data_IF_684243350805
#
_entry.id   IF_684243350805
#
_cell.length_a   1.000
_cell.length_b   1.000
_cell.length_c   1.000
_cell.angle_alpha   90.00
_cell.angle_beta   90.00
_cell.angle_gamma   90.00
#
_symmetry.space_group_name_H-M   'P 1'
#
loop_
_entity.id
_entity.type
_entity.pdbx_description
1 polymer ?
#
# COMPACT_ATOMS: atom_id res chain seq x y z
N UNK A 1 -8.04 4.32 29.83
CA UNK A 1 -6.16 3.99 30.25
C UNK A 1 -5.35 5.77 30.58
N UNK A 2 -4.56 5.71 31.18
CA UNK A 2 -3.74 6.83 30.51
C UNK A 2 -3.12 6.74 29.56
N UNK A 3 -2.87 7.80 28.78
CA UNK A 3 -1.80 7.66 27.63
C UNK A 3 -0.57 7.52 27.58
N UNK A 4 -0.27 6.53 27.56
CA UNK A 4 1.26 5.66 27.49
C UNK A 4 1.55 6.30 26.47
N UNK A 5 2.06 7.47 25.62
CA UNK A 5 2.43 7.36 24.19
C UNK A 5 3.99 7.16 24.45
N UNK A 6 4.62 5.93 24.45
CA UNK A 6 5.70 5.78 24.16
C UNK A 6 5.81 5.57 22.67
N UNK A 7 6.94 7.06 22.37
CA UNK A 7 6.65 7.43 20.73
C UNK A 7 7.46 5.90 20.00
N UNK A 8 8.59 5.55 20.63
CA UNK A 8 8.99 4.18 20.02
C UNK A 8 8.72 3.46 20.09
N UNK A 9 7.42 2.54 20.40
CA UNK A 9 6.17 1.29 20.39
C UNK A 9 6.43 1.34 18.45
N UNK A 10 6.27 -0.02 17.95
CA UNK A 10 6.29 -0.54 16.90
C UNK A 10 4.35 -0.40 16.49
N UNK A 11 4.30 0.25 15.42
CA UNK A 11 2.59 0.93 15.55
C UNK A 11 2.14 -0.38 15.34
N UNK A 12 0.69 -0.60 15.34
CA UNK A 12 -0.36 -1.81 14.97
C UNK A 12 0.27 -2.22 13.24
N UNK A 13 1.11 -2.75 12.99
CA UNK A 13 1.15 -3.19 11.58
C UNK A 13 1.44 -4.87 11.57
N UNK A 14 1.24 -5.32 10.12
CA UNK A 14 2.54 -6.25 9.80
C UNK A 14 3.58 -6.42 9.69
N UNK A 15 4.65 -7.51 9.92
CA UNK A 15 5.85 -7.34 9.83
C UNK A 15 6.34 -6.78 8.31
N UNK A 16 7.12 -6.19 8.40
CA UNK A 16 7.26 -5.04 7.12
C UNK A 16 7.89 -6.00 5.91
N UNK A 17 8.79 -7.28 6.71
CA UNK A 17 9.36 -8.12 5.32
C UNK A 17 7.77 -8.39 4.56
N UNK A 18 6.49 -8.06 5.28
CA UNK A 18 5.59 -8.58 4.25
C UNK A 18 5.28 -8.09 3.13
N UNK A 19 5.53 -6.29 3.55
CA UNK A 19 5.84 -5.60 2.41
C UNK A 19 6.15 -5.39 1.26
N UNK A 20 7.33 -5.81 1.93
CA UNK A 20 8.27 -6.27 0.19
C UNK A 20 7.90 -7.32 -0.38
N UNK A 21 7.91 -7.81 -0.11
CA UNK A 21 7.55 -9.58 -0.58
C UNK A 21 6.45 -9.30 -1.37
N UNK A 22 5.50 -8.27 -1.19
CA UNK A 22 3.92 -7.87 -2.02
C UNK A 22 4.84 -7.55 -2.92
N UNK A 23 5.45 -6.96 -2.72
CA UNK A 23 6.44 -6.39 -3.99
C UNK A 23 7.30 -7.17 -4.88
N UNK A 24 8.12 -8.06 -4.02
CA UNK A 24 9.13 -8.75 -4.63
C UNK A 24 8.24 -10.18 -5.54
N UNK A 25 7.55 -10.80 -5.14
CA UNK A 25 6.82 -11.33 -5.72
C UNK A 25 5.65 -11.70 -6.57
N UNK A 26 5.66 -10.14 -7.23
CA UNK A 26 4.65 -9.89 -8.16
C UNK A 26 5.17 -9.76 -9.47
N UNK A 27 6.93 -9.92 -9.45
CA UNK A 27 8.11 -9.97 -10.91
C UNK A 27 7.96 -11.10 -10.93
N UNK A 28 7.93 -11.10 -12.34
CA UNK A 28 7.96 -12.06 -13.21
C UNK A 28 9.25 -12.40 -13.63
N UNK A 29 9.17 -13.81 -13.42
CA UNK A 29 10.68 -14.32 -13.30
C UNK A 29 11.48 -14.34 -11.51
N UNK A 30 10.90 -13.78 -10.85
CA UNK A 30 11.77 -13.89 -9.43
C UNK A 30 11.63 -14.73 -8.62
N UNK A 31 12.09 -14.76 -8.10
CA UNK A 31 12.45 -15.91 -6.44
C UNK A 31 13.11 -16.01 -5.62
N UNK A 32 12.08 -15.15 -4.45
CA UNK A 32 13.17 -14.84 -3.42
C UNK A 32 13.67 -15.78 -2.40
N UNK A 33 15.16 -15.14 -2.04
CA UNK A 33 15.72 -15.62 -1.43
C UNK A 33 15.35 -15.12 0.12
N UNK A 34 14.88 -15.28 1.13
CA UNK A 34 14.41 -14.91 2.45
C UNK A 34 15.79 -15.35 3.07
N UNK A 35 16.64 -14.60 3.70
CA UNK A 35 17.67 -14.74 5.25
C UNK A 35 16.84 -14.32 6.24
N UNK A 36 16.12 -15.18 6.73
CA UNK A 36 15.35 -15.01 7.71
C UNK A 36 15.93 -16.20 8.78
N UNK A 37 15.17 -15.99 10.24
CA UNK A 37 14.84 -16.89 11.21
C UNK A 37 13.99 -17.85 11.17
N UNK A 38 13.55 -18.83 11.68
CA UNK A 38 13.20 -20.14 11.80
C UNK A 38 10.89 -19.45 11.91
N UNK A 39 10.98 -17.72 12.93
CA UNK A 39 9.69 -17.56 13.09
C UNK A 39 9.41 -16.57 11.97
N UNK A 40 10.41 -15.69 11.14
CA UNK A 40 10.33 -15.19 10.67
C UNK A 40 9.86 -15.96 8.90
N UNK A 41 10.16 -16.84 8.86
CA UNK A 41 10.45 -17.70 7.39
C UNK A 41 9.27 -18.64 7.71
N UNK A 42 8.58 -19.01 8.86
CA UNK A 42 7.13 -19.83 8.95
C UNK A 42 5.83 -18.41 8.75
N UNK A 43 6.26 -17.51 9.38
CA UNK A 43 4.90 -15.93 9.74
C UNK A 43 5.06 -15.43 8.01
N UNK A 44 6.33 -15.54 7.35
CA UNK A 44 6.04 -14.83 5.95
C UNK A 44 6.34 -15.71 4.69
N UNK A 45 5.91 -17.29 4.91
CA UNK A 45 5.71 -18.20 4.22
C UNK A 45 4.26 -18.36 3.87
N UNK A 46 3.49 -18.10 5.17
CA UNK A 46 1.70 -18.11 5.51
C UNK A 46 1.67 -17.05 4.09
N UNK A 47 2.21 -15.83 5.04
CA UNK A 47 1.24 -14.63 4.33
C UNK A 47 1.65 -14.41 2.95
N UNK A 48 3.23 -14.90 2.25
CA UNK A 48 3.36 -14.29 1.03
C UNK A 48 2.47 -15.29 0.00
N UNK A 49 2.12 -16.89 0.54
CA UNK A 49 1.19 -17.62 0.10
C UNK A 49 -0.29 -17.14 -0.22
N UNK A 50 -0.76 -16.45 1.11
CA UNK A 50 -2.03 -16.24 1.35
C UNK A 50 -2.52 -14.61 1.00
N UNK A 51 -1.36 -13.73 0.91
CA UNK A 51 -1.35 -12.27 0.70
C UNK A 51 -1.22 -11.73 -0.40
N UNK A 52 0.01 -12.05 -0.73
CA UNK A 52 0.99 -11.92 -1.96
C UNK A 52 0.63 -12.06 -3.34
N UNK A 53 1.20 -12.96 -4.13
CA UNK A 53 1.18 -13.86 -5.19
C UNK A 53 1.25 -15.19 -5.31
N UNK A 54 0.98 -15.96 -4.03
CA UNK A 54 0.98 -17.13 -3.79
C UNK A 54 1.94 -17.92 -4.38
N UNK A 55 3.32 -17.37 -4.33
CA UNK A 55 4.65 -17.65 -4.60
C UNK A 55 5.03 -18.58 -3.15
N UNK A 56 6.23 -19.42 -3.57
CA UNK A 56 6.83 -19.82 -2.50
C UNK A 56 8.02 -19.37 -2.68
N UNK A 57 8.71 -18.83 -1.39
CA UNK A 57 9.77 -18.38 -0.81
C UNK A 57 10.91 -19.28 -0.76
N UNK A 58 12.60 -19.16 -0.53
CA UNK A 58 13.00 -19.78 -0.17
C UNK A 58 13.74 -19.27 0.45
N UNK A 59 14.56 -20.31 1.47
CA UNK A 59 15.22 -19.65 2.79
C UNK A 59 16.89 -20.20 2.70
N UNK A 60 17.68 -19.75 3.03
CA UNK A 60 19.04 -20.75 3.44
C UNK A 60 18.90 -21.40 4.72
N UNK A 61 18.09 -21.35 5.83
CA UNK A 61 17.96 -21.72 6.92
C UNK A 61 18.58 -20.90 8.16
N UNK A 62 18.76 -19.48 8.35
CA UNK A 62 19.40 -18.87 9.47
C UNK A 62 18.87 -19.36 10.95
N UNK A 63 19.97 -20.25 11.53
CA UNK A 63 20.22 -20.22 12.80
C UNK A 63 20.97 -20.13 13.78
N UNK A 64 21.38 -20.43 14.96
CA UNK A 64 22.34 -19.76 15.53
C UNK A 64 23.37 -20.50 15.07
N UNK A 65 23.70 -21.67 15.18
CA UNK A 65 24.83 -22.45 14.26
C UNK A 65 25.32 -21.66 13.06
N UNK A 66 24.77 -21.38 12.14
CA UNK A 66 25.08 -20.20 11.02
C UNK A 66 25.60 -18.93 11.52
N UNK A 67 25.07 -18.16 12.27
CA UNK A 67 24.92 -16.73 12.86
C UNK A 67 26.36 -16.63 13.46
N UNK A 68 26.96 -17.73 14.70
CA UNK A 68 27.67 -18.02 15.30
C UNK A 68 29.46 -18.68 15.05
N UNK A 69 28.73 -19.37 13.99
CA UNK A 69 29.55 -20.24 13.01
C UNK A 69 30.46 -19.54 11.55
N UNK A 70 29.88 -18.21 11.26
CA UNK A 70 29.94 -17.35 10.44
C UNK A 70 29.73 -17.66 8.86
N UNK A 71 29.43 -18.78 9.00
CA UNK A 71 28.39 -19.28 7.38
C UNK A 71 27.95 -18.75 6.88
N UNK A 72 26.29 -18.21 7.51
CA UNK A 72 25.41 -17.33 6.69
C UNK A 72 26.14 -16.98 5.02
N UNK A 73 27.24 -16.42 4.84
CA UNK A 73 27.10 -15.90 3.49
C UNK A 73 26.93 -16.91 2.90
N UNK A 74 27.77 -17.91 3.15
CA UNK A 74 28.54 -18.94 2.02
C UNK A 74 26.90 -19.94 1.96
N UNK A 75 26.05 -20.49 3.08
CA UNK A 75 24.62 -20.72 2.76
C UNK A 75 24.43 -19.70 2.32
N UNK A 76 23.68 -18.34 1.98
CA UNK A 76 22.64 -17.45 1.35
C UNK A 76 23.57 -17.57 -0.28
N UNK A 77 24.65 -18.05 -0.25
CA UNK A 77 25.10 -18.18 -2.22
C UNK A 77 24.98 -19.63 -2.51
N UNK A 78 25.04 -20.36 -1.41
CA UNK A 78 24.36 -21.85 -1.88
C UNK A 78 22.75 -21.65 -2.33
N UNK A 79 22.05 -21.00 -1.64
CA UNK A 79 20.66 -20.69 -1.77
C UNK A 79 20.91 -20.17 -3.09
N UNK A 80 21.32 -19.24 -3.23
CA UNK A 80 21.10 -18.48 -4.28
C UNK A 80 21.77 -19.33 -5.99
N UNK A 81 22.73 -20.16 -5.76
CA UNK A 81 22.99 -21.33 -6.86
C UNK A 81 22.71 -22.58 -7.37
N UNK A 82 21.52 -22.45 -6.05
CA UNK A 82 20.48 -23.30 -6.06
C UNK A 82 18.91 -23.00 -6.50
N UNK A 83 18.64 -22.05 -6.61
CA UNK A 83 17.32 -21.21 -6.85
C UNK A 83 17.74 -20.61 -8.54
N UNK A 84 18.93 -20.42 -8.37
CA UNK A 84 19.84 -19.94 -10.00
C UNK A 84 19.82 -21.70 -10.79
N UNK A 85 19.54 -23.08 -10.33
CA UNK A 85 19.33 -23.80 -11.48
C UNK A 85 17.89 -23.90 -12.01
N UNK A 86 17.40 -23.19 -11.56
CA UNK A 86 15.96 -23.17 -12.42
C UNK A 86 16.33 -22.15 -13.45
N UNK A 87 16.26 -22.63 -14.98
CA UNK A 87 16.71 -21.50 -15.73
C UNK A 87 15.46 -20.48 -16.28
N UNK A 88 14.33 -20.32 -15.41
CA UNK A 88 13.06 -19.59 -15.51
C UNK A 88 13.16 -18.29 -14.53
N UNK A 89 14.33 -18.69 -13.97
CA UNK A 89 14.28 -17.70 -12.84
C UNK A 89 15.35 -16.38 -13.85
N UNK A 90 14.79 -15.25 -13.76
CA UNK A 90 15.56 -14.34 -14.04
C UNK A 90 16.20 -13.78 -13.30
N UNK A 91 15.26 -13.10 -11.66
CA UNK A 91 15.47 -12.32 -10.54
C UNK A 91 15.43 -12.78 -9.47
N UNK A 92 16.56 -12.58 -8.84
CA UNK A 92 16.69 -13.39 -6.88
C UNK A 92 16.72 -12.17 -6.06
N UNK A 93 15.51 -11.60 -5.71
CA UNK A 93 15.84 -10.31 -4.58
C UNK A 93 16.21 -11.24 -3.17
N UNK A 94 17.52 -10.96 -2.73
CA UNK A 94 17.88 -11.64 -1.40
C UNK A 94 17.36 -10.66 -0.27
N UNK A 95 16.44 -11.36 0.70
CA UNK A 95 15.69 -10.13 1.16
C UNK A 95 16.14 -10.23 2.40
N UNK A 96 16.79 -9.29 3.43
CA UNK A 96 17.64 -9.30 4.45
C UNK A 96 16.62 -8.97 6.01
N UNK A 97 15.95 -9.84 6.67
CA UNK A 97 15.20 -9.57 7.84
C UNK A 97 16.27 -8.88 8.79
N UNK A 98 15.49 -9.04 10.15
CA UNK A 98 16.16 -8.30 11.22
C UNK A 98 17.60 -9.21 11.99
N UNK A 99 17.28 -10.66 11.86
CA UNK A 99 18.58 -11.16 12.32
C UNK A 99 19.69 -11.50 11.25
N UNK A 100 19.45 -11.18 9.93
CA UNK A 100 20.11 -11.48 8.99
C UNK A 100 21.17 -9.88 8.97
N UNK A 101 19.91 -8.65 9.11
CA UNK A 101 20.38 -7.65 9.79
C UNK A 101 21.48 -7.31 10.00
N UNK A 102 21.45 -8.07 11.95
CA UNK A 102 22.43 -7.65 13.07
C UNK A 102 23.23 -8.41 12.21
N UNK A 103 23.21 -9.39 12.00
CA UNK A 103 24.13 -11.04 11.68
C UNK A 103 25.42 -10.32 10.39
N UNK A 104 24.96 -9.12 10.03
CA UNK A 104 25.90 -8.44 8.69
C UNK A 104 25.86 -8.63 7.63
N UNK A 105 24.72 -8.89 6.45
CA UNK A 105 24.97 -9.51 5.98
C UNK A 105 25.48 -8.20 4.74
N UNK A 106 26.30 -8.61 4.29
CA UNK A 106 26.82 -7.72 3.22
C UNK A 106 26.93 -7.80 2.02
N UNK A 107 26.12 -6.68 1.50
CA UNK A 107 26.08 -6.80 -0.45
C UNK A 107 26.93 -7.01 -1.17
N UNK A 108 27.86 -6.66 -1.12
CA UNK A 108 29.30 -6.86 -1.98
C UNK A 108 30.21 -8.44 -1.95
N UNK A 109 29.48 -9.36 -0.65
CA UNK A 109 29.97 -10.57 -0.72
C UNK A 109 28.29 -11.23 -1.52
N UNK A 110 27.69 -11.26 -2.17
CA UNK A 110 26.45 -11.51 -3.21
C UNK A 110 26.72 -11.21 -4.26
N UNK A 111 26.78 -12.50 -5.16
CA UNK A 111 26.91 -12.16 -6.62
C UNK A 111 26.06 -11.33 -7.45
N UNK A 112 26.31 -10.60 -8.00
CA UNK A 112 25.17 -9.62 -9.07
C UNK A 112 24.75 -10.79 -9.55
N UNK A 113 25.23 -11.64 -10.29
CA UNK A 113 24.23 -12.16 -10.96
C UNK A 113 24.93 -14.04 -10.74
N UNK A 114 23.49 -14.75 -10.90
CA UNK A 114 23.80 -16.11 -11.00
C UNK A 114 22.54 -17.15 -11.85
N UNK A 115 23.29 -17.86 -12.30
CA UNK A 115 22.68 -18.13 -13.84
C UNK A 115 22.19 -17.31 -14.65
N UNK A 116 20.78 -16.97 -15.12
CA UNK A 116 20.09 -16.15 -16.15
C UNK A 116 19.61 -15.19 -14.83
N UNK A 117 20.09 -14.99 -13.66
CA UNK A 117 19.24 -14.05 -12.38
C UNK A 117 19.84 -13.00 -12.24
N UNK A 118 19.21 -11.99 -12.43
CA UNK A 118 20.18 -10.65 -11.86
C UNK A 118 19.46 -11.06 -10.45
N UNK A 119 20.98 -10.53 -9.11
CA UNK A 119 20.63 -10.51 -7.62
C UNK A 119 20.58 -9.79 -6.95
N UNK A 120 19.54 -9.18 -6.16
CA UNK A 120 19.67 -7.48 -5.76
C UNK A 120 19.25 -8.16 -4.06
N UNK A 121 19.96 -7.12 -3.09
CA UNK A 121 19.97 -7.41 -1.62
C UNK A 121 18.58 -6.27 -1.49
N UNK A 122 17.95 -6.52 -0.92
CA UNK A 122 16.77 -6.03 0.01
C UNK A 122 16.67 -5.97 1.09
N UNK A 123 16.92 -4.70 2.21
CA UNK A 123 16.64 -4.53 3.50
C UNK A 123 15.69 -4.60 3.96
N UNK A 124 14.98 -5.43 4.86
CA UNK A 124 13.73 -4.92 5.39
C UNK A 124 13.39 -5.29 6.91
N UNK A 125 14.91 -5.26 7.76
CA UNK A 125 14.46 -5.04 8.94
C UNK A 125 13.60 -4.37 9.88
N UNK A 126 12.46 -4.82 10.69
CA UNK A 126 11.30 -4.61 11.46
C UNK A 126 11.61 -3.33 12.33
N UNK A 127 13.02 -3.50 12.91
CA UNK A 127 13.57 -2.64 13.77
C UNK A 127 13.89 -1.09 13.19
N UNK A 128 14.15 -1.11 11.77
CA UNK A 128 14.32 0.21 11.21
C UNK A 128 13.10 0.64 10.19
N UNK A 129 12.49 -0.24 9.74
CA UNK A 129 11.17 0.02 8.96
C UNK A 129 9.97 -0.05 10.10
N UNK A 130 9.38 0.27 10.21
CA UNK A 130 8.09 0.75 11.23
C UNK A 130 6.76 -0.29 10.82
N UNK A 131 6.39 0.02 9.36
CA UNK A 131 5.27 -0.81 8.70
C UNK A 131 5.67 -1.70 7.87
N UNK A 132 5.04 -2.58 6.91
CA UNK A 132 4.31 -3.03 5.94
C UNK A 132 4.52 -1.77 4.79
N UNK A 133 3.79 -1.48 4.64
CA UNK A 133 3.61 -0.01 3.39
C UNK A 133 5.25 0.93 3.33
N UNK A 134 5.67 0.99 4.07
CA UNK A 134 6.79 1.90 4.47
C UNK A 134 8.08 0.68 3.82
N UNK A 135 7.99 -0.51 3.85
CA UNK A 135 8.89 -1.62 3.23
C UNK A 135 8.72 -1.84 1.89
N UNK A 136 7.44 -1.60 1.73
CA UNK A 136 7.12 -1.30 -0.20
C UNK A 136 7.40 -0.29 -0.45
N UNK A 137 7.65 1.01 0.10
CA UNK A 137 8.34 2.22 -0.39
C UNK A 137 9.93 2.23 -0.51
N UNK A 138 10.25 1.34 0.41
CA UNK A 138 11.74 0.89 0.61
C UNK A 138 11.93 0.00 -0.77
N UNK A 139 11.93 -1.41 -0.66
CA UNK A 139 11.99 -2.36 -1.88
C UNK A 139 11.54 -1.40 -3.29
N UNK A 140 10.33 -0.98 -3.41
CA UNK A 140 10.47 -0.46 -4.71
C UNK A 140 11.17 0.78 -4.92
N UNK A 141 12.28 1.56 -4.49
CA UNK A 141 12.94 2.58 -4.09
C UNK A 141 14.29 2.23 -4.47
N UNK A 142 14.44 0.55 -3.69
CA UNK A 142 15.69 -0.60 -3.83
C UNK A 142 15.41 -0.81 -5.03
N UNK A 143 14.72 -0.92 -5.59
CA UNK A 143 14.08 -2.07 -7.50
C UNK A 143 14.28 -0.79 -8.71
N UNK A 144 13.72 0.69 -8.35
CA UNK A 144 13.90 1.77 -8.50
C UNK A 144 15.79 2.39 -9.26
N UNK A 145 16.12 2.41 -7.74
CA UNK A 145 17.79 1.79 -7.91
C UNK A 145 18.66 1.53 -9.03
N UNK A 146 18.42 -0.04 -8.82
CA UNK A 146 19.00 -1.13 -9.50
C UNK A 146 19.12 -1.15 -10.98
N UNK A 147 16.82 -0.82 -11.16
CA UNK A 147 16.78 -1.29 -12.81
C UNK A 147 16.15 -0.20 -13.49
N UNK A 148 16.05 0.93 -12.68
CA UNK A 148 15.69 2.44 -13.39
C UNK A 148 16.12 2.71 -14.16
N UNK A 149 16.23 3.18 -16.00
CA UNK A 149 17.04 3.76 -16.22
C UNK A 149 16.98 5.26 -16.25
N UNK A 150 17.85 6.04 -15.77
CA UNK A 150 17.63 7.76 -15.73
C UNK A 150 18.65 8.28 -16.04
N UNK A 151 19.52 7.71 -17.14
CA UNK A 151 20.40 8.72 -17.99
C UNK A 151 20.14 8.46 -19.48
N UNK A 152 19.21 7.48 -19.61
CA UNK A 152 18.26 7.78 -21.29
C UNK A 152 17.34 9.10 -20.98
N UNK A 153 17.27 9.58 -22.12
CA UNK A 153 15.95 11.06 -22.06
C UNK A 153 14.83 10.55 -21.64
N UNK A 154 14.23 11.25 -20.91
CA UNK A 154 12.99 11.19 -20.67
C UNK A 154 12.14 11.44 -21.53
N UNK A 155 10.73 10.53 -21.35
CA UNK A 155 9.24 10.98 -22.54
C UNK A 155 8.32 11.66 -21.83
N UNK A 156 8.92 12.84 -22.48
CA UNK A 156 7.91 13.96 -22.13
C UNK A 156 6.17 13.91 -22.29
N UNK A 157 5.49 12.98 -22.51
CA UNK A 157 4.31 12.83 -22.23
C UNK A 157 4.07 11.55 -21.34
N UNK A 158 4.65 11.10 -20.15
CA UNK A 158 4.69 10.25 -19.96
C UNK A 158 4.60 10.00 -18.08
N UNK A 159 3.97 9.48 -17.37
CA UNK A 159 3.14 9.12 -15.90
C UNK A 159 3.94 7.87 -15.40
N UNK A 160 4.86 8.34 -13.86
CA UNK A 160 4.92 7.00 -13.56
C UNK A 160 4.14 7.70 -12.38
N UNK A 161 2.77 5.87 -11.89
CA UNK A 161 1.95 5.92 -10.96
C UNK A 161 3.02 5.14 -9.69
N UNK A 162 3.16 5.80 -8.28
CA UNK A 162 3.64 4.86 -7.57
C UNK A 162 2.43 4.59 -6.61
N UNK A 163 2.66 3.27 -6.53
CA UNK A 163 1.05 2.69 -5.83
C UNK A 163 1.02 1.29 -6.27
N UNK A 164 0.47 0.76 -5.13
CA UNK A 164 -0.55 -0.80 -5.65
C UNK A 164 -1.58 -0.74 -5.67
N UNK A 165 -2.05 -0.73 -7.21
CA UNK A 165 -3.47 -0.13 -7.67
C UNK A 165 -3.95 -1.80 -8.25
N UNK A 166 -5.53 -1.38 -7.93
CA UNK A 166 -6.19 -3.36 -8.65
C UNK A 166 -5.96 -2.86 -10.08
N UNK A 167 -5.86 -4.18 -10.93
CA UNK A 167 -5.34 -3.98 -12.54
C UNK A 167 -6.68 -3.18 -13.17
N UNK A 168 -8.30 -3.56 -12.50
CA UNK A 168 -8.86 -2.47 -13.44
C UNK A 168 -8.64 -1.37 -12.87
N UNK A 169 -8.47 -0.58 -11.96
CA UNK A 169 -7.73 0.74 -11.54
C UNK A 169 -6.91 1.42 -12.62
N UNK A 170 -5.96 0.37 -12.62
CA UNK A 170 -4.51 0.72 -13.74
C UNK A 170 -5.00 1.32 -15.16
N UNK A 171 -5.87 -0.03 -15.79
CA UNK A 171 -7.14 0.45 -17.36
C UNK A 171 -7.26 1.78 -17.41
N UNK A 172 -8.54 1.86 -15.88
CA UNK A 172 -8.90 3.14 -15.93
C UNK A 172 -8.46 4.64 -16.08
N UNK A 173 -7.16 4.19 -14.92
CA UNK A 173 -6.30 5.52 -14.93
C UNK A 173 -5.78 5.60 -16.47
N UNK A 174 -4.79 4.54 -16.73
CA UNK A 174 -4.50 4.85 -18.53
C UNK A 174 -5.46 5.11 -19.31
N UNK A 175 -6.83 4.81 -19.29
CA UNK A 175 -7.82 5.19 -20.77
C UNK A 175 -8.09 6.91 -20.16
N UNK A 176 -8.16 7.62 -19.08
CA UNK A 176 -8.60 8.87 -18.73
C UNK A 176 -7.19 9.92 -19.18
N UNK A 177 -5.83 8.94 -18.62
CA UNK A 177 -4.89 10.48 -18.73
C UNK A 177 -4.70 9.84 -20.44
N UNK A 178 -5.03 9.05 -21.39
CA UNK A 178 -4.56 8.89 -22.73
C UNK A 178 -5.39 9.93 -23.57
N UNK A 179 -7.04 10.00 -22.75
CA UNK A 179 -8.02 10.92 -23.12
C UNK A 179 -7.50 12.94 -23.42
N UNK A 180 -6.20 13.29 -22.16
CA UNK A 180 -5.95 14.11 -21.76
C UNK A 180 -4.11 14.20 -22.62
N UNK A 181 -4.21 13.36 -23.09
CA UNK A 181 -2.75 13.13 -23.90
C UNK A 181 -1.58 13.00 -23.32
N UNK A 182 -1.64 11.68 -22.29
CA UNK A 182 -0.77 11.62 -21.99
C UNK A 182 -0.37 9.80 -22.76
N UNK A 183 0.73 9.99 -23.25
CA UNK A 183 1.29 9.12 -24.25
C UNK A 183 2.06 7.56 -23.59
N UNK A 184 2.28 7.59 -22.65
CA UNK A 184 2.66 5.94 -21.51
C UNK A 184 2.73 6.65 -20.15
N UNK A 185 1.81 5.40 -19.78
CA UNK A 185 1.58 5.41 -18.02
C UNK A 185 2.57 3.70 -17.73
N UNK A 186 2.95 3.45 -16.68
CA UNK A 186 3.76 2.97 -16.01
C UNK A 186 3.17 3.09 -15.20
N UNK A 187 3.51 1.79 -13.85
CA UNK A 187 2.33 1.41 -12.98
C UNK A 187 3.74 1.09 -11.90
N UNK A 188 4.04 1.52 -11.11
CA UNK A 188 5.24 0.68 -9.65
C UNK A 188 4.76 0.75 -8.72
N UNK A 189 4.38 -0.43 -7.87
CA UNK A 189 5.21 -1.73 -8.22
C UNK A 189 4.88 -2.37 -9.37
N UNK A 190 5.99 -2.74 -10.06
CA UNK A 190 5.48 -3.68 -11.27
C UNK A 190 5.33 -5.49 -11.61
N UNK A 191 5.62 -5.45 -12.53
CA UNK A 191 5.51 -7.36 -12.88
C UNK A 191 6.67 -7.13 -13.54
N UNK A 192 6.65 -6.63 -14.80
CA UNK A 192 8.61 -6.36 -15.33
C UNK A 192 9.58 -5.85 -15.15
N UNK A 193 10.73 -6.41 -15.03
CA UNK A 193 11.71 -5.72 -14.52
C UNK A 193 12.06 -4.08 -15.63
N UNK A 194 11.72 -4.25 -16.49
CA UNK A 194 11.76 -3.43 -17.70
C UNK A 194 10.63 -2.08 -17.46
N UNK A 195 9.68 -2.69 -17.04
CA UNK A 195 8.72 -1.43 -16.36
C UNK A 195 9.29 -0.91 -15.56
N UNK A 196 10.12 -0.86 -14.76
CA UNK A 196 11.09 -0.17 -13.95
C UNK A 196 12.02 1.05 -14.75
N UNK A 197 12.92 -0.09 -15.43
CA UNK A 197 13.74 1.03 -17.09
C UNK A 197 12.77 1.95 -17.26
N UNK A 198 11.46 1.25 -18.16
CA UNK A 198 10.35 2.69 -18.48
C UNK A 198 9.82 3.72 -17.18
N UNK A 199 10.19 3.24 -16.47
CA UNK A 199 9.59 4.26 -14.96
C UNK A 199 10.62 5.15 -14.74
N UNK A 200 11.93 4.67 -14.88
CA UNK A 200 12.88 5.83 -14.93
C UNK A 200 13.15 6.52 -15.58
N UNK A 201 12.54 6.55 -17.21
CA UNK A 201 12.26 7.41 -17.93
C UNK A 201 11.29 8.22 -18.05
N UNK A 202 9.82 8.18 -17.28
CA UNK A 202 9.19 9.15 -17.21
C UNK A 202 9.61 10.75 -16.86
N UNK A 203 8.56 11.20 -17.45
CA UNK A 203 8.74 13.10 -17.14
C UNK A 203 8.48 13.46 -15.48
N UNK A 204 6.99 12.38 -15.30
CA UNK A 204 6.31 12.70 -14.43
C UNK A 204 5.89 11.68 -13.30
N UNK A 205 5.75 11.98 -11.88
CA UNK A 205 5.40 10.68 -11.30
C UNK A 205 4.33 11.30 -10.67
N UNK A 206 2.97 10.44 -10.48
CA UNK A 206 1.90 10.56 -9.39
C UNK A 206 2.02 9.18 -8.23
N UNK A 207 2.38 10.29 -7.11
CA UNK A 207 2.39 8.90 -6.07
C UNK A 207 0.48 8.92 -5.62
N UNK A 208 0.61 7.63 -5.69
CA UNK A 208 -1.19 7.44 -5.16
C UNK A 208 -1.74 6.85 -3.55
N UNK A 209 -0.55 6.61 -2.99
CA UNK A 209 -0.63 6.27 -1.61
C UNK A 209 0.59 6.89 -0.65
N UNK A 210 0.17 7.21 0.12
CA UNK A 210 0.85 8.68 0.74
C UNK A 210 2.56 8.35 1.72
N UNK A 211 2.65 6.89 1.85
CA UNK A 211 3.96 6.63 2.23
C UNK A 211 4.92 6.27 1.43
N UNK A 212 4.65 6.55 0.15
CA UNK A 212 6.21 6.34 -0.79
C UNK A 212 7.23 7.22 -0.51
N UNK A 213 7.80 7.81 0.36
CA UNK A 213 8.48 9.21 0.84
C UNK A 213 9.89 8.80 -0.45
N UNK A 214 10.31 7.54 0.17
CA UNK A 214 12.01 7.20 -0.40
C UNK A 214 11.82 7.44 -2.55
N UNK A 215 10.25 6.50 -2.59
CA UNK A 215 10.78 6.30 -3.65
C UNK A 215 10.78 7.65 -4.85
N UNK A 216 9.42 8.55 -4.13
CA UNK A 216 9.08 10.33 -4.37
C UNK A 216 10.37 10.99 -4.57
N UNK A 217 11.11 10.88 -3.57
CA UNK A 217 12.52 11.01 -3.42
C UNK A 217 13.51 11.38 -4.18
N UNK A 218 13.67 10.04 -4.22
CA UNK A 218 14.65 9.65 -5.51
C UNK A 218 13.96 9.50 -7.07
N UNK A 219 12.83 10.39 -7.23
CA UNK A 219 11.99 10.03 -8.52
C UNK A 219 12.49 11.71 -8.62
N UNK A 220 11.95 12.53 -7.58
CA UNK A 220 12.59 13.49 -7.52
C UNK A 220 14.01 14.30 -7.84
N UNK A 221 14.94 13.54 -7.02
CA UNK A 221 16.35 13.68 -7.47
C UNK A 221 17.00 13.69 -8.95
N UNK A 222 15.73 12.53 -9.61
CA UNK A 222 15.98 12.39 -10.93
C UNK A 222 15.11 13.32 -11.90
N UNK A 223 14.81 14.31 -10.93
CA UNK A 223 13.91 15.42 -11.85
C UNK A 223 12.62 15.36 -12.34
N UNK A 224 12.48 14.22 -12.18
CA UNK A 224 10.97 14.14 -12.20
C UNK A 224 9.73 14.87 -11.46
N UNK A 225 8.97 15.70 -12.32
CA UNK A 225 7.60 16.57 -11.42
C UNK A 225 6.93 15.22 -11.06
N UNK A 226 6.32 15.80 -9.40
CA UNK A 226 5.76 14.97 -8.62
C UNK A 226 4.68 16.02 -8.63
N UNK A 227 3.80 14.90 -8.82
CA UNK A 227 1.99 14.95 -8.65
C UNK A 227 1.52 14.16 -7.79
N UNK A 228 1.19 15.31 -6.70
CA UNK A 228 0.59 15.31 -5.64
C UNK A 228 -1.28 14.61 -5.51
N UNK A 229 -1.60 13.76 -4.03
CA UNK A 229 -2.96 13.75 -3.84
C UNK A 229 -3.50 12.43 -5.08
N UNK A 230 -4.83 11.75 -4.74
CA UNK A 230 -4.99 10.85 -5.41
C UNK A 230 -6.80 11.15 -6.41
N UNK A 231 -6.84 10.34 -7.04
CA UNK A 231 -8.41 10.50 -7.35
C UNK A 231 -9.55 9.50 -7.19
N UNK A 232 -9.69 9.80 -5.58
CA UNK A 232 -10.78 8.98 -4.37
C UNK A 232 -11.54 9.86 -4.27
N UNK A 233 -13.38 9.96 -4.36
CA UNK A 233 -13.99 11.33 -4.39
C UNK A 233 -14.54 12.00 -5.49
N UNK A 234 -15.13 13.02 -5.64
CA UNK A 234 -15.56 13.76 -6.75
C UNK A 234 -14.55 14.86 -6.82
N UNK A 235 -14.53 15.70 -6.15
CA UNK A 235 -13.34 16.59 -6.31
C UNK A 235 -12.11 16.23 -6.53
N UNK A 236 -11.57 15.42 -5.67
CA UNK A 236 -9.87 15.00 -5.77
C UNK A 236 -10.00 14.35 -6.86
N UNK A 237 -10.75 13.86 -7.90
CA UNK A 237 -11.22 13.02 -9.25
C UNK A 237 -10.59 14.51 -10.15
N UNK A 238 -10.91 15.33 -10.40
CA UNK A 238 -11.42 16.54 -11.37
C UNK A 238 -9.70 17.09 -10.70
N UNK A 239 -9.41 17.40 -9.73
CA UNK A 239 -8.11 18.06 -9.65
C UNK A 239 -7.23 17.44 -9.80
N UNK A 240 -7.11 15.94 -9.63
CA UNK A 240 -6.04 15.01 -10.04
C UNK A 240 -5.00 14.94 -11.28
N UNK A 241 -6.58 14.83 -11.92
CA UNK A 241 -6.24 15.04 -13.79
C UNK A 241 -5.98 16.45 -14.17
N UNK A 242 -6.36 17.07 -13.28
CA UNK A 242 -5.83 18.44 -13.89
C UNK A 242 -4.08 18.74 -13.34
N UNK A 243 -3.88 18.08 -12.47
CA UNK A 243 -2.73 18.29 -11.93
C UNK A 243 -1.77 17.38 -12.43
N UNK A 244 -2.50 16.74 -13.20
CA UNK A 244 -1.23 16.05 -14.37
C UNK A 244 -1.24 16.16 -15.14
N UNK A 245 -2.10 17.05 -16.21
CA UNK A 245 -2.31 17.73 -16.92
C UNK A 245 -0.88 18.67 -17.07
N UNK A 246 -1.32 19.70 -15.82
CA UNK A 246 -0.43 20.63 -15.41
C UNK A 246 1.14 20.29 -15.28
N UNK A 247 1.31 18.96 -14.65
CA UNK A 247 2.54 19.04 -14.60
C UNK A 247 3.32 17.78 -15.69
N UNK A 248 2.42 17.48 -17.19
CA UNK A 248 3.18 17.33 -18.38
C UNK A 248 3.10 17.98 -18.96
N UNK A 249 2.83 19.74 -18.97
CA UNK A 249 2.27 20.75 -19.96
C UNK A 249 1.41 19.80 -21.36
N UNK A 250 0.24 20.01 -21.14
CA UNK A 250 -0.37 19.39 -22.18
C UNK A 250 -1.61 20.12 -22.44
N UNK A 251 -2.50 20.19 -23.24
CA UNK A 251 -3.62 20.87 -23.98
C UNK A 251 -4.38 20.99 -22.37
N UNK A 252 -4.46 22.37 -22.03
CA UNK A 252 -5.53 22.70 -20.78
C UNK A 252 -6.66 22.60 -20.97
N UNK A 253 -7.16 22.81 -22.05
CA UNK A 253 -8.58 22.83 -22.43
C UNK A 253 -9.19 21.59 -22.50
N UNK A 254 -8.57 20.83 -23.16
CA UNK A 254 -8.74 19.14 -23.33
C UNK A 254 -9.00 18.93 -21.24
N UNK A 255 -7.67 19.14 -21.22
CA UNK A 255 -7.22 18.34 -19.60
C UNK A 255 -8.45 18.89 -18.73
N UNK A 256 -8.81 20.45 -18.71
CA UNK A 256 -10.52 20.65 -17.90
C UNK A 256 -11.58 20.10 -18.67
N UNK A 257 -11.78 19.78 -19.78
CA UNK A 257 -12.89 18.67 -20.31
C UNK A 257 -12.77 18.32 -19.51
N UNK A 258 -11.61 16.88 -19.81
CA UNK A 258 -11.60 15.57 -19.40
C UNK A 258 -12.30 15.69 -17.47
N UNK A 259 -11.52 16.62 -17.39
CA UNK A 259 -11.27 15.99 -15.81
C UNK A 259 -12.86 16.59 -15.01
N UNK A 260 -13.95 17.83 -15.33
CA UNK A 260 -15.05 17.94 -15.39
C UNK A 260 -16.34 16.94 -15.79
N UNK A 261 -15.72 16.30 -16.69
CA UNK A 261 -16.72 14.89 -17.43
C UNK A 261 -16.48 13.63 -15.91
N UNK A 262 -15.19 13.36 -15.64
CA UNK A 262 -14.58 12.55 -14.58
C UNK A 262 -14.85 12.95 -13.16
N UNK A 263 -14.93 13.96 -12.82
CA UNK A 263 -15.77 14.81 -11.40
C UNK A 263 -17.33 14.36 -11.52
N UNK A 264 -17.63 14.46 -12.70
CA UNK A 264 -18.79 14.75 -12.87
C UNK A 264 -19.73 13.09 -12.40
N UNK A 265 -19.11 12.32 -13.21
CA UNK A 265 -19.15 10.64 -13.12
C UNK A 265 -18.85 10.35 -12.03
N UNK A 266 -18.34 10.83 -11.50
CA UNK A 266 -17.67 10.46 -9.65
C UNK A 266 -18.77 10.77 -8.55
N UNK A 267 -19.13 12.17 -9.35
CA UNK A 267 -20.38 13.39 -8.52
C UNK A 267 -21.35 12.39 -8.46
N UNK A 268 -21.86 11.95 -9.61
CA UNK A 268 -23.48 11.36 -10.24
C UNK A 268 -23.23 9.87 -9.20
N UNK A 269 -22.52 9.19 -9.09
CA UNK A 269 -22.39 8.09 -8.40
C UNK A 269 -22.80 7.94 -6.65
N UNK A 270 -21.61 9.32 -6.33
CA UNK A 270 -21.51 9.32 -5.14
C UNK A 270 -23.02 9.87 -4.32
N UNK A 271 -23.73 10.79 -5.03
CA UNK A 271 -25.38 11.55 -5.17
C UNK A 271 -26.18 10.20 -4.82
N UNK A 272 -25.46 8.63 -5.45
CA UNK A 272 -26.47 7.89 -5.45
C UNK A 272 -26.87 7.11 -3.91
N UNK A 273 -25.52 7.47 -3.10
CA UNK A 273 -25.47 7.16 -2.04
C UNK A 273 -25.86 8.12 -0.79
N UNK A 274 -26.39 9.79 -0.80
CA UNK A 274 -26.34 10.64 -0.17
C UNK A 274 -27.81 10.11 1.27
N UNK A 275 -28.65 9.03 0.90
CA UNK A 275 -29.66 8.75 1.51
C UNK A 275 -29.10 7.77 2.91
N UNK A 276 -27.64 7.47 2.37
CA UNK A 276 -26.90 6.76 3.23
C UNK A 276 -26.62 7.58 4.61
N UNK A 277 -26.99 6.98 6.15
CA UNK A 277 -26.36 7.37 6.92
C UNK A 277 -25.60 6.04 7.92
N UNK A 278 -25.16 6.45 8.61
CA UNK A 278 -24.38 5.50 9.90
C UNK A 278 -22.89 6.33 10.21
N UNK A 279 -22.52 5.97 11.42
CA UNK A 279 -21.37 6.21 11.81
C UNK A 279 -20.20 5.12 11.58
N UNK A 280 -19.02 5.64 11.05
CA UNK A 280 -17.81 4.97 10.92
C UNK A 280 -16.56 4.90 11.02
N UNK A 281 -15.87 3.84 11.64
CA UNK A 281 -14.40 3.79 11.96
C UNK A 281 -13.20 3.26 11.08
N UNK A 282 -12.91 4.28 10.46
CA UNK A 282 -12.12 3.58 9.50
C UNK A 282 -10.16 3.45 10.06
N UNK A 283 -10.22 1.98 10.47
CA UNK A 283 -8.67 2.15 10.83
C UNK A 283 -8.63 0.39 10.41
N UNK A 284 -7.43 0.92 9.10
CA UNK A 284 -6.63 0.79 8.51
C UNK A 284 -4.74 0.30 9.09
N UNK A 285 -4.55 -0.31 8.26
CA UNK A 285 -2.72 -0.50 8.25
C UNK A 285 -1.86 -0.17 7.12
N UNK A 286 -2.97 -0.19 6.27
CA UNK A 286 -2.37 -0.02 4.75
C UNK A 286 -1.65 1.19 4.05
N UNK A 287 -1.90 1.75 4.76
CA UNK A 287 -1.16 3.88 4.68
C UNK A 287 -2.47 4.81 3.62
N UNK A 288 -3.44 3.75 2.87
CA UNK A 288 -4.62 4.29 2.13
C UNK A 288 -5.80 4.65 2.57
N UNK A 289 -5.95 5.06 4.00
CA UNK A 289 -7.09 4.66 4.73
C UNK A 289 -7.53 5.98 4.87
N UNK A 290 -6.70 7.44 4.68
CA UNK A 290 -7.66 8.60 4.34
C UNK A 290 -8.31 9.21 3.42
N UNK A 291 -8.02 8.51 2.38
CA UNK A 291 -8.62 8.55 0.83
C UNK A 291 -10.18 7.81 0.64
N UNK A 292 -10.48 7.14 1.76
CA UNK A 292 -11.29 6.03 2.02
C UNK A 292 -11.99 7.07 2.56
N UNK A 293 -11.87 7.69 3.91
CA UNK A 293 -12.32 8.81 4.91
C UNK A 293 -13.10 9.54 4.18
N UNK A 294 -12.32 10.27 2.86
CA UNK A 294 -12.65 11.78 2.77
C UNK A 294 -13.78 10.92 1.21
N UNK A 295 -13.80 9.85 0.98
CA UNK A 295 -14.64 9.17 -0.09
C UNK A 295 -16.37 9.13 1.27
N UNK A 296 -15.98 8.53 2.17
CA UNK A 296 -17.06 8.38 3.00
C UNK A 296 -17.92 9.27 3.53
N UNK A 297 -16.84 10.61 4.24
CA UNK A 297 -17.68 11.77 4.35
C UNK A 297 -18.15 12.35 2.77
N UNK A 298 -17.69 12.35 2.12
CA UNK A 298 -18.36 13.51 0.86
C UNK A 298 -19.91 12.11 0.42
N UNK A 299 -20.10 11.00 0.78
CA UNK A 299 -21.13 10.09 0.74
C UNK A 299 -22.10 10.48 1.76
N UNK A 300 -21.83 11.69 2.93
CA UNK A 300 -22.90 11.92 3.90
C UNK A 300 -22.60 11.26 5.23
N UNK A 301 -21.47 9.97 5.21
CA UNK A 301 -21.57 9.34 6.25
C UNK A 301 -20.43 10.09 7.85
N UNK A 302 -21.17 9.93 8.78
CA UNK A 302 -20.13 10.69 9.82
C UNK A 302 -18.80 9.11 10.13
N UNK A 303 -17.51 10.29 10.13
CA UNK A 303 -16.60 9.52 10.11
C UNK A 303 -15.56 9.83 11.00
N UNK A 304 -16.11 10.19 12.52
CA UNK A 304 -15.63 10.67 13.91
C UNK A 304 -14.05 10.44 14.15
N UNK A 305 -13.64 9.49 13.78
CA UNK A 305 -12.41 8.43 14.13
C UNK A 305 -12.18 7.78 13.13
N UNK A 306 -10.10 8.37 12.38
CA UNK A 306 -9.56 7.48 11.53
C UNK A 306 -8.27 7.40 12.00
N UNK A 307 -7.19 6.18 11.54
CA UNK A 307 -6.43 5.49 12.17
C UNK A 307 -5.72 4.96 11.04
N UNK A 308 -4.24 5.09 10.93
CA UNK A 308 -3.28 4.47 10.30
C UNK A 308 -2.15 4.29 10.93
N UNK A 309 -0.62 3.59 10.27
CA UNK A 309 -0.23 2.82 11.08
C UNK A 309 1.40 3.43 10.53
N UNK A 310 0.99 4.04 9.11
CA UNK A 310 2.15 4.78 9.09
C UNK A 310 2.25 6.32 9.33
N UNK A 311 3.44 6.76 9.10
CA UNK A 311 3.75 7.83 9.27
C UNK A 311 3.04 9.13 8.40
N UNK A 312 2.68 9.95 9.51
CA UNK A 312 2.31 11.55 8.89
C UNK A 312 3.21 11.79 7.58
N UNK A 313 2.85 12.31 6.62
CA UNK A 313 3.93 12.73 5.87
C UNK A 313 3.73 14.04 4.91
N UNK A 314 4.55 14.67 3.97
CA UNK A 314 4.18 15.33 2.67
C UNK A 314 3.12 14.95 2.12
N UNK A 315 2.98 13.73 1.56
CA UNK A 315 2.23 13.27 0.67
C UNK A 315 1.14 12.94 1.04
N UNK A 316 0.71 12.99 2.21
CA UNK A 316 -0.78 12.62 2.99
C UNK A 316 -1.22 14.26 3.38
N UNK A 317 -0.56 15.09 2.96
CA UNK A 317 -1.12 16.39 4.40
C UNK A 317 -2.28 16.72 3.88
N UNK A 318 -2.43 17.20 2.52
CA UNK A 318 -3.71 17.45 2.18
C UNK A 318 -4.94 16.99 2.29
N UNK A 319 -4.86 15.38 2.62
CA UNK A 319 -6.00 15.00 3.31
C UNK A 319 -6.27 15.25 4.70
N UNK A 320 -4.79 15.43 5.58
CA UNK A 320 -4.85 15.52 7.17
C UNK A 320 -5.49 16.65 7.33
N UNK A 321 -5.08 17.54 6.57
CA UNK A 321 -5.70 18.76 6.75
C UNK A 321 -7.55 19.30 6.68
N UNK A 322 -7.93 18.43 5.57
CA UNK A 322 -8.92 18.59 5.07
C UNK A 322 -10.46 17.50 6.50
N UNK A 323 -9.66 16.79 6.42
CA UNK A 323 -10.51 15.31 7.46
C UNK A 323 -10.28 16.08 8.95
N UNK A 324 -9.21 16.63 9.43
CA UNK A 324 -9.29 17.73 10.30
C UNK A 324 -10.07 18.36 10.80
N UNK A 325 -10.32 19.45 9.91
CA UNK A 325 -11.27 20.64 9.64
C UNK A 325 -12.66 20.11 9.42
N UNK A 326 -13.07 18.79 8.91
CA UNK A 326 -14.14 17.74 8.91
C UNK A 326 -14.75 17.41 10.25
N UNK A 327 -13.76 17.25 10.92
CA UNK A 327 -14.02 17.36 12.08
C UNK A 327 -13.63 15.57 12.71
N UNK A 328 -13.07 14.97 11.56
CA UNK A 328 -12.32 13.40 12.00
C UNK A 328 -10.99 13.58 12.51
N UNK A 329 -10.99 12.65 13.95
CA UNK A 329 -10.01 12.42 14.98
C UNK A 329 -9.08 11.39 14.24
N UNK A 330 -8.05 11.87 13.13
CA UNK A 330 -6.79 10.99 13.19
C UNK A 330 -5.36 10.77 13.74
N UNK A 331 -5.70 9.30 13.75
CA UNK A 331 -4.27 8.70 14.57
C UNK A 331 -2.99 8.44 13.61
N UNK A 332 -2.24 8.54 13.62
CA UNK A 332 -0.66 8.21 12.45
C UNK A 332 -0.04 7.03 13.74
N UNK A 333 0.54 6.23 13.05
CA UNK A 333 1.72 5.16 14.31
C UNK A 333 0.69 4.52 15.21
N UNK A 334 -0.60 4.58 14.70
CA UNK A 334 -1.90 3.96 15.79
C UNK A 334 -1.49 2.26 16.64
N UNK A 335 -1.43 2.29 17.74
CA UNK A 335 -1.72 0.80 18.28
C UNK A 335 -3.21 0.25 18.54
N UNK A 336 -3.39 -0.90 18.15
CA UNK A 336 -5.10 -2.00 18.47
C UNK A 336 -5.26 -0.85 19.76
N UNK A 337 -4.66 -0.83 21.24
CA UNK A 337 -5.78 -0.21 22.19
C UNK A 337 -6.47 1.08 21.90
N UNK A 338 -5.80 1.73 20.89
CA UNK A 338 -6.37 3.07 21.02
C UNK A 338 -7.62 2.99 19.93
N UNK A 339 -7.49 2.38 19.27
CA UNK A 339 -8.45 1.81 18.23
C UNK A 339 -9.56 1.12 19.00
N UNK A 340 -9.28 0.56 19.65
CA UNK A 340 -10.49 -0.22 20.31
C UNK A 340 -11.27 0.69 21.68
N UNK A 341 -10.04 1.52 22.18
CA UNK A 341 -10.78 3.11 22.67
C UNK A 341 -11.78 3.37 21.82
N UNK A 342 -11.38 4.13 20.65
CA UNK A 342 -12.48 5.15 19.72
C UNK A 342 -13.15 3.94 19.49
N UNK A 343 -13.73 2.52 19.39
CA UNK A 343 -14.74 1.99 19.42
C UNK A 343 -15.54 2.38 20.28
N UNK A 344 -15.26 1.97 21.83
CA UNK A 344 -16.28 2.24 22.68
C UNK A 344 -16.52 3.67 22.70
N UNK A 345 -15.82 4.94 22.29
CA UNK A 345 -16.22 6.10 23.00
C UNK A 345 -17.12 6.75 22.03
N UNK A 346 -16.64 6.03 20.56
CA UNK A 346 -17.74 6.68 19.47
C UNK A 346 -19.13 5.46 18.97
N UNK A 347 -18.76 4.56 19.53
CA UNK A 347 -19.79 3.74 19.21
C UNK A 347 -20.62 3.59 17.89
N UNK A 348 -19.61 3.08 16.85
CA UNK A 348 -20.19 3.14 15.44
C UNK A 348 -21.25 2.16 14.78
N UNK A 349 -22.03 2.76 13.96
CA UNK A 349 -22.36 1.58 13.52
C UNK A 349 -21.15 0.70 12.50
N UNK A 350 -20.28 0.81 12.20
CA UNK A 350 -19.46 0.00 11.06
C UNK A 350 -17.61 0.23 11.68
N UNK A 351 -17.38 -0.48 11.71
CA UNK A 351 -15.57 -0.73 11.87
C UNK A 351 -15.12 -1.15 10.50
N UNK A 352 -14.19 -0.70 9.77
CA UNK A 352 -13.58 -0.81 8.67
C UNK A 352 -12.03 -0.81 9.13
N UNK A 353 -11.57 -1.96 9.70
CA UNK A 353 -10.56 -2.05 11.05
C UNK A 353 -9.51 -2.94 10.36
N UNK A 354 -8.94 -3.42 11.49
CA UNK A 354 -7.80 -4.78 11.78
C UNK A 354 -8.45 -5.85 11.84
N UNK A 355 -7.94 -7.15 11.69
CA UNK A 355 -8.63 -8.67 12.29
C UNK A 355 -9.13 -8.24 13.40
N UNK A 356 -7.94 -8.08 14.13
CA UNK A 356 -7.92 -7.27 15.75
C UNK A 356 -9.02 -6.96 16.34
N UNK A 357 -8.96 -5.70 15.90
CA UNK A 357 -10.03 -4.53 16.02
C UNK A 357 -11.50 -5.28 15.46
N UNK A 358 -12.08 -5.23 14.35
CA UNK A 358 -12.62 -6.31 13.58
C UNK A 358 -13.37 -7.33 14.56
N UNK A 359 -12.74 -8.10 15.60
CA UNK A 359 -13.24 -9.01 16.40
C UNK A 359 -13.61 -8.54 17.41
N UNK A 360 -12.64 -7.93 17.78
CA UNK A 360 -13.27 -6.65 19.27
C UNK A 360 -14.22 -6.17 18.72
N UNK A 361 -15.14 -5.47 17.68
CA UNK A 361 -16.47 -4.99 17.19
C UNK A 361 -17.88 -5.54 17.28
N UNK A 362 -16.93 -6.84 16.20
CA UNK A 362 -18.16 -8.21 16.44
C UNK A 362 -18.37 -8.84 17.59
N UNK A 363 -17.81 -8.53 18.59
CA UNK A 363 -18.20 -8.98 20.17
C UNK A 363 -18.85 -7.55 20.84
N UNK A 364 -19.13 -7.15 20.15
CA UNK A 364 -19.70 -6.41 20.72
C UNK A 364 -21.20 -6.09 19.94
N UNK A 365 -21.50 -6.78 19.01
CA UNK A 365 -22.56 -6.55 18.06
C UNK A 365 -22.36 -5.36 16.98
N UNK A 366 -21.24 -5.09 16.88
CA UNK A 366 -21.15 -3.62 15.88
C UNK A 366 -20.64 -4.59 14.25
N UNK A 367 -21.27 -4.13 13.28
CA UNK A 367 -20.80 -4.78 11.95
C UNK A 367 -19.44 -4.53 11.69
N UNK A 368 -18.48 -5.22 11.13
CA UNK A 368 -17.48 -4.78 10.83
C UNK A 368 -15.74 -5.81 10.18
N UNK A 369 -15.73 -4.95 9.54
CA UNK A 369 -15.12 -6.02 7.89
C UNK A 369 -13.38 -5.36 8.05
N UNK A 370 -12.27 -6.49 7.66
CA UNK A 370 -11.07 -6.29 7.33
C UNK A 370 -10.46 -5.66 6.49
N UNK A 371 -10.25 -4.27 6.48
CA UNK A 371 -9.54 -3.20 5.94
C UNK A 371 -9.09 -4.01 4.46
N UNK A 372 -7.98 -4.38 4.85
CA UNK A 372 -6.88 -4.99 3.95
C UNK A 372 -7.35 -6.06 2.61
N UNK A 373 -8.27 -6.73 3.24
CA UNK A 373 -8.85 -7.12 2.40
C UNK A 373 -10.21 -7.03 1.22
N UNK A 374 -11.05 -6.20 2.07
CA UNK A 374 -12.58 -5.55 2.33
C UNK A 374 -12.00 -3.69 1.05
N UNK A 375 -11.00 -3.17 1.24
CA UNK A 375 -10.66 -1.95 0.79
C UNK A 375 -9.51 -1.74 0.00
N UNK A 376 -7.82 -2.39 0.35
CA UNK A 376 -6.89 -2.77 -0.14
C UNK A 376 -6.85 -3.70 -1.40
N UNK A 377 -7.61 -4.79 -1.49
CA UNK A 377 -7.47 -5.95 -2.73
C UNK A 377 -8.92 -5.58 -3.85
N UNK A 378 -9.66 -4.24 -3.65
CA UNK A 378 -10.64 -3.54 -4.60
C UNK A 378 -10.26 -2.12 -5.37
N UNK A 379 -11.27 -2.05 -6.31
CA UNK A 379 -11.29 -0.57 -7.25
C UNK A 379 -10.78 0.69 -6.25
N UNK A 380 -10.60 1.32 -6.11
CA UNK A 380 -10.94 2.69 -5.42
C UNK A 380 -11.03 4.25 -5.98
N UNK A 381 -10.45 3.88 -7.21
CA UNK A 381 -9.96 5.19 -7.87
C UNK A 381 -10.97 5.93 -8.87
N UNK A 382 -11.80 6.92 -9.32
CA UNK A 382 -12.92 7.30 -10.02
C UNK A 382 -14.07 6.82 -9.30
N UNK A 383 -15.34 7.00 -10.26
CA UNK A 383 -16.45 6.78 -10.35
C UNK A 383 -16.35 4.94 -10.30
N UNK A 384 -15.62 4.44 -10.78
CA UNK A 384 -16.02 3.00 -10.20
C UNK A 384 -15.21 2.38 -8.87
N UNK A 385 -14.34 3.13 -8.35
CA UNK A 385 -14.01 3.18 -7.46
C UNK A 385 -15.04 3.09 -6.37
N UNK A 386 -15.24 4.78 -6.39
CA UNK A 386 -16.61 4.89 -5.54
C UNK A 386 -17.67 4.09 -5.24
N UNK A 387 -18.10 3.34 -6.40
CA UNK A 387 -19.14 2.34 -6.50
C UNK A 387 -18.70 1.61 -5.77
N UNK A 388 -17.78 1.29 -6.04
CA UNK A 388 -17.37 -0.63 -5.09
C UNK A 388 -17.64 -0.47 -3.96
N UNK A 389 -16.80 0.82 -3.25
CA UNK A 389 -16.49 1.10 -1.78
C UNK A 389 -17.94 1.66 -1.13
N UNK A 390 -18.40 2.32 -1.61
CA UNK A 390 -19.91 2.79 -1.14
C UNK A 390 -20.95 1.64 -1.03
N UNK A 391 -21.58 1.07 -2.57
CA UNK A 391 -22.23 -0.02 -2.32
C UNK A 391 -22.21 -1.15 -1.50
N UNK A 392 -20.34 -1.67 -1.05
CA UNK A 392 -20.10 -2.56 0.07
C UNK A 392 -20.32 -2.00 1.61
N UNK A 393 -20.18 -0.62 1.51
CA UNK A 393 -20.31 0.13 3.25
C UNK A 393 -21.88 0.14 3.11
N UNK A 394 -22.45 0.49 2.28
CA UNK A 394 -24.00 0.84 2.67
C UNK A 394 -24.95 -0.69 2.87
N UNK A 395 -24.24 -1.52 2.02
CA UNK A 395 -24.95 -3.20 2.20
C UNK A 395 -24.64 -3.73 3.79
N UNK A 396 -23.06 -3.05 4.44
CA UNK A 396 -22.83 -3.52 5.78
C UNK A 396 -24.04 -2.66 6.85
N UNK A 397 -24.13 -1.26 6.52
CA UNK A 397 -24.70 -0.75 7.36
C UNK A 397 -25.98 -0.83 7.45
N UNK A 398 -26.82 -1.93 6.17
CA UNK A 398 -28.11 -1.93 6.17
C UNK A 398 -27.94 -3.32 7.24
N UNK A 399 -26.90 -4.14 6.98
CA UNK A 399 -26.67 -5.20 8.31
C UNK A 399 -26.43 -5.19 9.59
N UNK A 400 -26.52 -4.08 10.13
CA UNK A 400 -26.70 -3.43 11.62
C UNK A 400 -26.66 -3.95 12.30
N UNK A 401 -27.89 -4.47 12.36
CA UNK A 401 -28.86 -4.93 13.27
C UNK A 401 -29.04 -6.78 13.51
N UNK A 402 -28.30 -7.00 12.05
CA UNK A 402 -28.19 -8.93 12.49
C UNK A 402 -26.84 -8.87 13.60
N UNK A 403 -26.16 -8.12 13.40
CA UNK A 403 -24.82 -8.46 14.50
C UNK A 403 -25.26 -7.74 15.93
N UNK A 404 -26.05 -7.26 16.43
CA UNK A 404 -27.02 -7.23 17.22
C UNK A 404 -27.76 -8.43 17.96
N UNK A 405 -28.70 -8.38 16.92
CA UNK A 405 -29.38 -9.88 17.09
C UNK A 405 -28.52 -10.41 17.43
N UNK A 406 -27.51 -11.13 16.82
CA UNK A 406 -26.40 -12.31 17.15
C UNK A 406 -25.56 -12.28 18.21
N UNK A 407 -25.44 -11.25 18.72
CA UNK A 407 -24.86 -11.20 19.95
C UNK A 407 -26.06 -11.02 21.03
N UNK A 408 -27.08 -10.71 20.99
CA UNK A 408 -28.70 -10.99 21.81
C UNK A 408 -28.50 -12.31 21.81
N UNK A 409 -28.28 -13.22 20.83
CA UNK A 409 -28.89 -14.73 20.87
C UNK A 409 -27.98 -15.19 22.08
N UNK A 410 -26.39 -14.98 21.90
CA UNK A 410 -25.73 -15.89 22.14
C UNK A 410 -25.07 -14.88 24.10
N UNK A 411 -25.86 -13.96 24.39
CA UNK A 411 -26.07 -13.83 25.45
C UNK A 411 -27.15 -13.56 26.76
N UNK A 412 -27.90 -13.95 25.45
CA UNK A 412 -29.21 -14.39 26.42
C UNK A 412 -28.64 -15.51 27.47
N UNK A 413 -29.28 -15.53 28.97
CA UNK A 413 -29.09 -16.87 30.05
C UNK A 413 -29.85 -17.89 29.27
#
# INVERSE_FOLDING_TARGET
>A
MKKTSCPNLHPQSMCPAFGGLRVLTRIEGARVCLVADQGCLYGLTFVSHFYAARRSIVSPELMNVQISGGTMIDDVRAAIAEIASDPSVTFIPVVSTCVAETAGIAEELLPDEAGNAKVALVRLPAFQIKTHPEAKDVTVATLMKRFGDFDSPKREKSLVLVGEIFPVDAMTIGSVLQRIGVESVVSIPAAGLEDYAEAGRAAACAALHPFYERTVGLLREKGMRIVSGNPVGAQATGQWIERVGQALDLDMDVVRAVAAEEQAKAAGVIAGFEGLSGKVIVAGYEGNELPVVRLLLEAGLDVPYASTSVARTPLGEEDHQLLSMLGTEIRYRKYLEEDMQAVVEHDPDLVIGTTSLDSFAKERGIAAIYYTNNISSRPLFFAAGAATVLGMVAGLLKRKDAFRKMKEYFTLP
#
